data_IF_978630231294
#
_entry.id   IF_978630231294
#
_cell.length_a   1.000
_cell.length_b   1.000
_cell.length_c   1.000
_cell.angle_alpha   90.00
_cell.angle_beta   90.00
_cell.angle_gamma   90.00
#
_symmetry.space_group_name_H-M   'P 1'
#
loop_
_entity.id
_entity.type
_entity.pdbx_description
1 polymer ?
#
# COMPACT_ATOMS: atom_id res chain seq x y z
N UNK A 1 -18.70 14.27 -5.68
CA UNK A 1 -19.42 13.19 -6.18
C UNK A 1 -21.07 13.50 -5.59
N UNK A 2 -21.57 13.02 -6.41
CA UNK A 2 -23.07 12.91 -6.45
C UNK A 2 -24.13 11.80 -5.86
N UNK A 3 -24.55 12.00 -4.25
CA UNK A 3 -25.24 11.09 -3.85
C UNK A 3 -26.65 10.80 -3.81
N UNK A 4 -27.48 9.99 -4.12
CA UNK A 4 -28.98 9.50 -4.27
C UNK A 4 -28.74 8.25 -3.97
N UNK A 5 -30.22 7.55 -4.79
CA UNK A 5 -31.09 6.06 -4.35
C UNK A 5 -29.88 5.59 -5.10
N UNK A 6 -29.60 5.50 -6.18
CA UNK A 6 -28.33 4.88 -6.48
C UNK A 6 -27.17 4.50 -6.50
N UNK A 7 -26.76 5.20 -5.38
CA UNK A 7 -25.51 5.46 -4.49
C UNK A 7 -24.23 6.44 -4.71
N UNK A 8 -22.82 6.11 -4.46
CA UNK A 8 -22.30 7.07 -5.02
C UNK A 8 -21.76 7.29 -6.21
N UNK A 9 -21.80 8.01 -7.00
CA UNK A 9 -21.46 8.70 -8.38
C UNK A 9 -20.41 9.54 -8.29
N UNK A 10 -18.88 9.03 -8.64
CA UNK A 10 -18.01 9.76 -8.76
C UNK A 10 -18.58 11.03 -10.11
N UNK A 11 -17.73 12.16 -9.81
CA UNK A 11 -17.81 13.44 -10.56
C UNK A 11 -16.28 13.52 -11.43
N UNK A 12 -15.81 13.58 -12.11
CA UNK A 12 -14.79 13.15 -13.16
C UNK A 12 -14.32 14.87 -12.63
N UNK A 13 -12.90 14.65 -12.43
CA UNK A 13 -11.82 15.67 -12.02
C UNK A 13 -11.50 16.30 -13.67
N UNK A 14 -11.01 15.15 -14.42
CA UNK A 14 -9.85 15.23 -15.64
C UNK A 14 -8.64 15.07 -15.17
N UNK A 15 -7.69 15.39 -16.25
CA UNK A 15 -6.45 15.31 -16.09
C UNK A 15 -5.59 15.49 -14.46
N UNK A 16 -4.71 15.24 -13.88
CA UNK A 16 -3.94 15.80 -12.73
C UNK A 16 -2.74 16.19 -13.28
N UNK A 17 -2.53 17.42 -13.00
CA UNK A 17 -0.75 18.07 -13.60
C UNK A 17 0.24 16.71 -13.04
N UNK A 18 1.38 16.51 -13.90
CA UNK A 18 2.21 15.15 -13.94
C UNK A 18 2.84 15.27 -12.55
N UNK A 19 3.40 16.44 -11.71
CA UNK A 19 3.96 16.07 -10.01
C UNK A 19 3.03 15.94 -9.29
N UNK A 20 1.83 15.65 -9.36
CA UNK A 20 -0.05 15.43 -8.62
C UNK A 20 0.23 14.15 -8.78
N UNK A 21 0.32 13.79 -9.91
CA UNK A 21 0.01 12.50 -10.64
C UNK A 21 1.49 11.42 -9.37
N UNK A 22 2.07 11.90 -10.09
CA UNK A 22 3.58 11.23 -9.87
C UNK A 22 3.36 11.30 -8.25
N UNK A 23 3.35 11.98 -7.69
CA UNK A 23 2.93 12.07 -6.06
C UNK A 23 1.93 10.98 -5.24
N UNK A 24 0.97 11.11 -6.08
CA UNK A 24 0.13 10.04 -5.62
C UNK A 24 0.26 8.95 -6.35
N UNK A 25 1.17 8.77 -7.07
CA UNK A 25 1.12 7.24 -7.76
C UNK A 25 2.33 6.52 -6.50
N UNK A 26 3.07 7.36 -5.96
CA UNK A 26 4.36 6.73 -5.14
C UNK A 26 3.52 6.15 -3.62
N UNK A 27 2.58 6.81 -3.44
CA UNK A 27 1.73 6.15 -2.36
C UNK A 27 0.45 5.20 -2.90
N UNK A 28 0.15 5.21 -4.01
CA UNK A 28 -1.09 4.11 -4.71
C UNK A 28 0.03 2.61 -4.55
N UNK A 29 1.41 3.08 -5.20
CA UNK A 29 1.99 1.92 -5.69
C UNK A 29 2.38 0.65 -4.46
N UNK A 30 1.72 1.72 -3.09
CA UNK A 30 2.62 0.70 -1.63
C UNK A 30 1.20 0.37 -1.17
N UNK A 31 -0.02 0.64 -2.03
CA UNK A 31 -1.48 0.12 -1.59
C UNK A 31 -1.76 -0.85 -2.27
N UNK A 32 -1.04 -0.77 -3.61
CA UNK A 32 -1.23 -1.74 -4.71
C UNK A 32 -0.98 -3.22 -4.40
N UNK A 33 0.14 -2.90 -3.95
CA UNK A 33 1.31 -4.42 -3.57
C UNK A 33 0.43 -4.94 -2.40
N UNK A 34 0.28 -4.05 -1.31
CA UNK A 34 -0.55 -4.55 -0.21
C UNK A 34 -1.97 -5.26 -0.64
N UNK A 35 -2.53 -4.80 -1.54
CA UNK A 35 -3.62 -5.65 -2.50
C UNK A 35 -3.18 -6.82 -2.65
N UNK A 36 -2.17 -7.02 -3.45
CA UNK A 36 -1.55 -7.83 -4.08
C UNK A 36 -1.06 -9.12 -3.30
N UNK A 37 -0.47 -8.65 -1.93
CA UNK A 37 -0.20 -9.82 -1.35
C UNK A 37 -1.12 -10.53 -0.46
N UNK A 38 -2.37 -9.32 -0.18
CA UNK A 38 -4.10 -10.03 0.65
C UNK A 38 -4.45 -11.18 -0.45
N UNK A 39 -4.53 -10.88 -2.04
CA UNK A 39 -5.18 -11.64 -2.42
C UNK A 39 -3.96 -12.85 -3.00
N UNK A 40 -2.74 -12.95 -3.34
CA UNK A 40 -1.67 -13.65 -3.27
C UNK A 40 -1.19 -14.83 -2.17
N UNK A 41 -1.20 -13.79 -1.07
CA UNK A 41 -0.67 -15.06 0.19
C UNK A 41 0.63 -14.77 0.04
N UNK A 42 1.38 -13.95 -0.90
CA UNK A 42 2.92 -13.59 -0.78
C UNK A 42 3.48 -12.78 0.16
N UNK A 43 3.97 -13.30 0.91
CA UNK A 43 4.82 -12.33 1.87
C UNK A 43 5.82 -11.20 1.21
N UNK A 44 6.35 -11.78 0.03
CA UNK A 44 7.54 -10.30 -0.59
C UNK A 44 6.44 -9.42 -1.23
N UNK A 45 5.14 -9.46 -0.87
CA UNK A 45 4.55 -8.32 -1.86
C UNK A 45 4.22 -6.67 -0.52
N UNK A 46 4.48 -7.76 1.05
CA UNK A 46 4.43 -7.16 2.09
C UNK A 46 6.00 -6.07 1.70
N UNK A 47 6.83 -6.83 1.70
CA UNK A 47 8.54 -6.10 1.86
C UNK A 47 8.46 -4.87 0.92
N UNK A 48 8.03 -5.38 -0.35
CA UNK A 48 7.84 -4.42 -1.31
C UNK A 48 7.28 -3.24 -0.91
N UNK A 49 6.00 -3.61 -1.02
CA UNK A 49 5.08 -2.39 -0.17
C UNK A 49 5.68 -1.12 0.89
N UNK A 50 6.35 -2.25 1.93
CA UNK A 50 6.95 -1.19 2.97
C UNK A 50 8.22 -0.26 2.20
N UNK A 51 9.21 -0.70 1.21
CA UNK A 51 10.08 -0.43 1.20
C UNK A 51 9.65 0.63 0.24
N UNK A 52 8.61 0.85 -0.82
CA UNK A 52 8.08 2.00 -1.44
C UNK A 52 7.57 2.46 -1.24
N UNK A 53 7.27 2.60 0.69
CA UNK A 53 6.89 3.95 1.78
C UNK A 53 7.22 5.18 1.52
N UNK A 54 7.05 6.05 0.93
CA UNK A 54 8.11 7.36 1.41
C UNK A 54 8.33 7.59 2.53
N UNK A 55 8.17 7.45 3.61
CA UNK A 55 8.23 7.94 4.78
C UNK A 55 9.16 6.97 5.34
N UNK A 56 8.87 5.51 5.42
CA UNK A 56 9.56 3.87 5.77
C UNK A 56 10.98 4.22 5.62
N UNK A 57 11.24 4.34 3.85
CA UNK A 57 12.32 4.78 3.22
C UNK A 57 13.42 5.66 3.18
N UNK A 58 12.53 6.71 3.98
CA UNK A 58 13.40 7.87 4.19
C UNK A 58 13.90 7.52 5.66
N UNK A 59 13.94 6.81 6.56
CA UNK A 59 13.95 6.67 7.86
C UNK A 59 14.44 5.28 8.24
N UNK A 60 14.70 4.22 7.33
CA UNK A 60 15.15 3.10 7.18
C UNK A 60 15.61 2.61 6.37
N UNK A 61 16.81 2.16 6.09
CA UNK A 61 17.44 1.00 5.10
C UNK A 61 17.01 -0.30 4.74
N UNK A 62 17.14 -0.80 3.73
CA UNK A 62 16.54 -2.04 3.65
C UNK A 62 16.23 -3.14 4.52
N UNK A 63 17.70 -3.16 5.41
CA UNK A 63 17.76 -4.55 6.26
C UNK A 63 16.50 -4.33 7.18
N UNK A 64 16.63 -3.24 7.89
CA UNK A 64 15.84 -2.39 9.18
C UNK A 64 14.51 -2.89 8.37
N UNK A 65 13.77 -2.03 7.50
CA UNK A 65 12.65 -2.37 6.61
C UNK A 65 12.13 -3.91 6.80
N UNK A 66 12.87 -4.81 6.31
CA UNK A 66 12.52 -6.08 5.98
C UNK A 66 12.34 -6.67 7.81
N UNK A 67 13.66 -6.43 8.78
CA UNK A 67 13.28 -6.75 10.19
C UNK A 67 11.81 -6.18 10.71
N UNK A 68 11.84 -5.09 10.65
CA UNK A 68 10.29 -4.43 10.91
C UNK A 68 9.41 -5.46 10.83
N UNK A 69 9.13 -5.47 9.01
CA UNK A 69 8.28 -6.26 8.74
C UNK A 69 7.60 -7.67 9.04
N UNK A 70 9.10 -8.35 9.72
CA UNK A 70 8.74 -9.29 10.29
C UNK A 70 8.33 -9.09 11.53
N UNK A 71 8.85 -8.31 12.38
CA UNK A 71 8.15 -8.06 14.17
C UNK A 71 6.61 -7.63 13.52
N UNK A 72 6.36 -7.10 12.70
CA UNK A 72 4.70 -6.60 12.26
C UNK A 72 4.12 -7.90 12.05
N UNK A 73 4.44 -8.55 11.17
CA UNK A 73 3.25 -9.78 10.78
C UNK A 73 3.73 -10.53 12.04
N UNK A 74 4.83 -11.10 12.19
CA UNK A 74 4.48 -11.81 14.12
C UNK A 74 3.77 -11.06 15.21
N UNK A 75 3.54 -9.53 15.24
CA UNK A 75 2.97 -9.20 16.68
C UNK A 75 1.34 -8.89 16.19
N UNK A 76 1.23 -8.64 14.66
CA UNK A 76 -0.49 -9.43 14.24
C UNK A 76 -0.85 -10.26 14.30
N UNK A 77 0.01 -11.77 14.14
CA UNK A 77 -0.33 -13.21 14.08
C UNK A 77 -1.21 -13.52 13.37
N UNK A 78 -2.52 -13.80 14.38
CA UNK A 78 -4.08 -14.68 13.37
C UNK A 78 -4.70 -13.15 12.75
N UNK A 79 -4.70 -11.93 12.69
CA UNK A 79 -4.99 -11.24 12.29
C UNK A 79 -5.24 -10.83 10.98
N UNK A 80 -3.68 -11.26 10.37
CA UNK A 80 -3.23 -11.23 8.97
C UNK A 80 -3.71 -13.24 8.36
N UNK A 81 -3.81 -12.84 7.46
CA UNK A 81 -3.61 -13.86 5.85
C UNK A 81 -2.44 -14.89 6.85
N UNK A 82 -2.58 -15.95 6.56
CA UNK A 82 -1.30 -17.09 6.49
C UNK A 82 -0.70 -16.74 5.23
N UNK A 83 0.47 -15.92 5.37
CA UNK A 83 1.63 -15.28 4.41
C UNK A 83 2.54 -16.30 4.10
N UNK A 84 3.03 -16.63 2.39
CA UNK A 84 3.91 -18.05 2.21
C UNK A 84 5.42 -17.29 1.42
#
# INVERSE_FOLDING_TARGET
CLVDKNGIQPTAVGALPPQLAALMQTNINVQALTVEAALTGKREHIYHAAMLDPHTAAELDLDQIHALVDDLIEAHGDWLPTYR
#
